data_IF_163923159784
#
_entry.id   IF_163923159784
#
_cell.length_a   1.000
_cell.length_b   1.000
_cell.length_c   1.000
_cell.angle_alpha   90.00
_cell.angle_beta   90.00
_cell.angle_gamma   90.00
#
_symmetry.space_group_name_H-M   'P 1'
#
loop_
_entity.id
_entity.type
_entity.pdbx_description
1 polymer ?
#
# COMPACT_ATOMS: atom_id res chain seq x y z
N UNK A 1 16.21 2.32 -5.81
CA UNK A 1 16.88 3.17 -6.46
C UNK A 1 18.39 2.47 -6.61
N UNK A 2 19.26 3.75 -7.83
CA UNK A 2 20.56 3.17 -8.08
C UNK A 2 21.51 2.65 -6.74
N UNK A 3 21.61 3.41 -6.17
CA UNK A 3 22.66 3.15 -4.29
C UNK A 3 22.19 2.15 -3.63
N UNK A 4 21.03 1.56 -3.99
CA UNK A 4 20.52 -0.10 -3.49
C UNK A 4 20.97 -0.84 -4.32
N UNK A 5 21.00 -0.63 -5.79
CA UNK A 5 21.40 -1.60 -6.77
C UNK A 5 22.77 -1.96 -6.49
N UNK A 6 23.83 -0.78 -6.39
CA UNK A 6 25.01 -0.97 -6.41
C UNK A 6 25.54 -1.61 -4.74
N UNK A 7 24.96 -1.33 -3.71
CA UNK A 7 25.05 -2.01 -2.78
C UNK A 7 24.62 -3.35 -2.54
N UNK A 8 23.38 -3.81 -3.27
CA UNK A 8 23.39 -5.34 -2.88
C UNK A 8 24.13 -6.33 -3.66
N UNK A 9 24.66 -5.41 -5.08
CA UNK A 9 25.42 -6.00 -6.14
C UNK A 9 26.61 -6.01 -5.09
N UNK A 10 27.23 -5.13 -4.81
CA UNK A 10 28.58 -5.25 -4.12
C UNK A 10 28.86 -6.11 -3.05
N UNK A 11 27.69 -6.17 -2.04
CA UNK A 11 27.57 -6.94 -1.34
C UNK A 11 27.20 -8.57 -1.85
N UNK A 12 27.22 -8.58 -2.60
CA UNK A 12 26.78 -9.96 -3.24
C UNK A 12 27.98 -10.53 -3.92
N UNK A 13 28.32 -10.20 -4.64
CA UNK A 13 30.21 -10.12 -5.02
C UNK A 13 31.15 -10.73 -3.90
N UNK A 14 31.18 -9.42 -2.67
CA UNK A 14 32.05 -9.45 -1.63
C UNK A 14 31.49 -11.32 -0.98
N UNK A 15 30.20 -11.80 -1.04
CA UNK A 15 29.87 -12.80 -0.80
C UNK A 15 30.48 -13.95 -1.03
N UNK A 16 30.38 -13.83 -2.64
CA UNK A 16 30.69 -14.79 -3.30
C UNK A 16 32.37 -14.82 -3.50
N UNK A 17 32.88 -13.38 -3.21
CA UNK A 17 34.41 -13.89 -3.11
C UNK A 17 35.20 -14.56 -1.78
N UNK A 18 34.52 -13.95 -1.04
CA UNK A 18 35.15 -14.00 0.46
C UNK A 18 34.51 -15.59 0.82
N UNK A 19 33.18 -15.80 0.66
CA UNK A 19 32.42 -16.90 1.36
C UNK A 19 32.02 -17.66 0.42
N UNK A 20 32.38 -18.51 -0.61
CA UNK A 20 31.73 -18.92 -2.15
C UNK A 20 30.67 -20.21 -1.33
N UNK A 21 31.10 -20.83 -0.21
CA UNK A 21 30.62 -21.85 0.07
C UNK A 21 29.59 -21.33 0.67
N UNK A 22 29.22 -20.64 1.75
CA UNK A 22 28.01 -19.91 2.13
C UNK A 22 27.16 -19.02 1.28
N UNK A 23 27.51 -18.43 0.45
CA UNK A 23 26.73 -17.91 -0.57
C UNK A 23 25.90 -19.43 -1.40
N UNK A 24 26.48 -19.98 -1.92
CA UNK A 24 26.04 -21.15 -2.44
C UNK A 24 24.82 -21.79 -1.25
N UNK A 25 25.13 -22.31 -0.38
CA UNK A 25 24.27 -22.52 0.58
C UNK A 25 22.91 -22.04 0.82
N UNK A 26 23.52 -20.40 1.09
CA UNK A 26 21.66 -19.65 1.42
C UNK A 26 21.07 -19.25 0.81
N UNK A 27 21.76 -19.21 -1.00
CA UNK A 27 21.05 -18.73 -1.99
C UNK A 27 20.49 -19.78 -3.20
N UNK A 28 21.14 -21.00 -3.27
CA UNK A 28 20.64 -22.36 -3.62
C UNK A 28 19.58 -22.83 -3.33
N UNK A 29 18.95 -22.87 -2.35
CA UNK A 29 17.85 -23.24 -2.06
C UNK A 29 15.96 -22.31 -2.29
N UNK A 30 15.68 -22.71 -3.17
CA UNK A 30 14.25 -22.48 -3.34
C UNK A 30 13.33 -22.59 -2.62
N UNK A 31 13.67 -22.29 -1.57
CA UNK A 31 12.59 -22.10 -0.17
C UNK A 31 11.75 -23.16 -0.49
N UNK A 32 11.39 -24.51 -0.32
CA UNK A 32 9.90 -25.19 -0.31
C UNK A 32 8.96 -23.93 0.09
N UNK A 33 8.29 -23.25 -0.39
CA UNK A 33 7.40 -22.12 0.16
C UNK A 33 6.66 -22.64 0.52
N UNK A 34 5.81 -22.72 1.84
CA UNK A 34 4.95 -23.04 2.61
C UNK A 34 4.03 -22.19 2.29
N UNK A 35 3.87 -21.41 1.59
CA UNK A 35 3.27 -19.79 1.02
C UNK A 35 2.77 -20.26 0.07
N UNK A 36 1.68 -20.63 -0.49
CA UNK A 36 1.21 -21.10 -2.15
C UNK A 36 2.02 -20.45 -3.03
N UNK A 37 2.63 -19.98 -4.23
CA UNK A 37 3.22 -19.61 -5.15
C UNK A 37 1.98 -18.96 -5.72
N UNK A 38 0.91 -19.05 -5.97
CA UNK A 38 -0.19 -18.33 -6.37
C UNK A 38 -0.05 -17.05 -5.70
N UNK A 39 0.55 -16.70 -4.44
CA UNK A 39 0.18 -15.51 -3.45
C UNK A 39 0.84 -14.05 -3.92
N UNK A 40 1.96 -14.65 -4.90
CA UNK A 40 3.18 -13.96 -5.62
C UNK A 40 2.95 -13.55 -6.84
N UNK A 41 1.41 -14.06 -7.30
CA UNK A 41 0.88 -13.63 -8.99
C UNK A 41 -0.22 -12.58 -8.91
N UNK A 42 -0.75 -12.08 -7.84
CA UNK A 42 -2.04 -11.30 -7.43
C UNK A 42 -1.58 -10.29 -7.34
N UNK A 43 -2.49 -9.63 -7.76
CA UNK A 43 -2.05 -7.63 -7.35
C UNK A 43 -2.90 -7.23 -6.04
N UNK A 44 -2.29 -7.05 -5.30
CA UNK A 44 -2.47 -6.21 -3.72
C UNK A 44 -3.58 -6.11 -3.51
N UNK A 45 -4.41 -5.36 -4.64
CA UNK A 45 -6.37 -5.15 -4.33
C UNK A 45 -6.86 -6.55 -4.02
N UNK A 46 -6.65 -7.71 -4.62
CA UNK A 46 -7.42 -9.19 -4.39
C UNK A 46 -7.14 -9.51 -3.17
N UNK A 47 -5.81 -9.33 -2.43
CA UNK A 47 -6.18 -9.85 -1.22
C UNK A 47 -5.65 -8.69 0.25
N UNK A 48 -5.77 -7.24 -0.04
CA UNK A 48 -5.58 -6.68 0.99
C UNK A 48 -6.54 -5.85 0.80
N UNK A 49 -7.56 -5.32 1.67
CA UNK A 49 -8.26 -4.27 1.41
C UNK A 49 -8.08 -3.09 2.56
N UNK A 50 -8.04 -2.07 1.86
CA UNK A 50 -8.05 -0.45 2.27
C UNK A 50 -8.17 -0.34 3.43
N UNK A 51 -9.54 -0.58 3.95
CA UNK A 51 -10.18 0.09 4.87
C UNK A 51 -9.70 -1.24 6.06
N UNK A 52 -9.37 -2.48 6.29
CA UNK A 52 -8.88 -3.10 7.02
C UNK A 52 -7.28 -2.67 7.42
N UNK A 53 -6.32 -2.56 6.23
CA UNK A 53 -5.47 -1.75 5.96
C UNK A 53 -5.57 -0.68 6.76
N UNK A 54 -6.19 0.36 7.18
CA UNK A 54 -6.31 1.40 7.68
C UNK A 54 -6.49 0.93 9.41
N UNK A 55 -7.18 0.12 9.59
CA UNK A 55 -7.71 -0.50 10.96
C UNK A 55 -6.30 -0.67 11.80
N UNK A 56 -5.38 -1.10 10.85
CA UNK A 56 -4.10 -2.21 10.77
C UNK A 56 -3.36 -1.39 11.40
N UNK A 57 -2.80 0.07 10.38
CA UNK A 57 -1.49 0.87 10.45
C UNK A 57 -1.67 2.37 11.22
N UNK A 58 -1.31 1.82 12.09
CA UNK A 58 -0.97 3.35 13.46
C UNK A 58 -0.48 2.38 14.38
N UNK A 59 -0.16 3.42 15.71
CA UNK A 59 0.57 3.06 16.54
C UNK A 59 -0.25 2.44 17.71
N UNK A 60 0.16 0.88 17.52
CA UNK A 60 -0.50 -0.31 18.36
C UNK A 60 -0.61 0.22 19.83
N UNK A 61 -0.27 0.95 20.16
CA UNK A 61 -0.58 1.59 21.46
C UNK A 61 -1.57 2.68 22.02
N UNK A 62 -2.40 3.26 20.74
CA UNK A 62 -3.22 3.71 20.88
C UNK A 62 -4.30 3.39 21.08
N UNK A 63 -5.15 3.11 21.30
CA UNK A 63 -6.89 2.56 21.05
C UNK A 63 -7.32 3.41 20.18
N UNK A 64 -8.00 2.72 18.85
CA UNK A 64 -8.65 3.35 17.96
C UNK A 64 -9.90 2.77 17.90
N UNK A 65 -10.52 3.59 18.56
CA UNK A 65 -12.06 2.83 18.33
C UNK A 65 -13.01 3.69 17.04
N UNK A 66 -12.52 4.11 16.26
CA UNK A 66 -12.75 4.93 15.31
C UNK A 66 -11.24 4.65 14.33
N UNK A 67 -10.73 3.79 13.53
CA UNK A 67 -9.88 4.23 12.60
C UNK A 67 -10.02 3.23 11.38
N UNK A 68 -10.29 3.97 10.31
CA UNK A 68 -11.11 3.31 9.27
C UNK A 68 -10.55 4.30 7.90
N UNK A 69 -10.93 3.71 6.53
CA UNK A 69 -11.02 4.64 5.46
C UNK A 69 -11.93 6.24 6.04
N UNK A 70 -11.18 7.47 5.66
CA UNK A 70 -11.94 8.56 5.69
C UNK A 70 -13.07 8.63 5.08
N UNK A 71 -13.68 7.80 4.26
CA UNK A 71 -15.12 8.11 3.33
C UNK A 71 -15.94 7.08 4.18
N UNK A 72 -15.65 6.41 5.54
CA UNK A 72 -17.00 5.75 6.04
C UNK A 72 -17.78 6.84 6.59
N UNK A 73 -19.06 6.29 6.64
CA UNK A 73 -20.02 6.96 7.54
C UNK A 73 -19.63 7.85 8.58
N UNK A 74 -19.36 6.97 9.74
CA UNK A 74 -18.34 7.34 10.83
C UNK A 74 -17.80 8.75 10.98
N UNK A 75 -16.88 9.25 9.84
CA UNK A 75 -15.42 9.86 9.84
C UNK A 75 -16.14 10.90 8.38
N UNK A 76 -16.62 10.62 7.93
CA UNK A 76 -16.82 11.17 6.12
C UNK A 76 -17.82 12.70 6.62
N UNK A 77 -18.32 13.05 7.48
CA UNK A 77 -18.86 14.43 7.51
C UNK A 77 -17.94 15.07 8.24
N UNK A 78 -16.92 14.70 9.20
CA UNK A 78 -15.57 15.50 9.41
C UNK A 78 -14.59 15.55 8.16
N UNK A 79 -14.43 14.99 7.69
CA UNK A 79 -13.90 14.56 6.50
C UNK A 79 -14.02 15.31 5.28
N UNK A 80 -15.53 16.11 4.94
CA UNK A 80 -16.05 16.47 3.85
C UNK A 80 -16.19 17.81 4.86
N UNK A 81 -15.84 18.64 5.74
CA UNK A 81 -15.56 19.70 5.93
C UNK A 81 -15.32 20.62 5.38
N UNK A 82 -15.33 21.83 4.75
CA UNK A 82 -14.64 22.95 4.61
C UNK A 82 -13.16 22.84 4.60
N UNK A 83 -12.74 22.88 6.14
CA UNK A 83 -11.44 23.14 6.91
C UNK A 83 -10.70 21.79 6.25
N UNK A 84 -11.08 20.44 5.85
CA UNK A 84 -10.28 19.51 5.90
C UNK A 84 -10.34 18.99 4.18
N UNK A 85 -11.80 19.66 3.57
CA UNK A 85 -11.69 19.23 1.94
C UNK A 85 -10.11 20.41 1.35
N UNK A 86 -9.89 20.98 1.86
CA UNK A 86 -8.53 21.80 0.98
C UNK A 86 -7.20 20.76 1.11
N UNK A 87 -7.35 19.86 2.15
CA UNK A 87 -5.67 19.24 2.16
C UNK A 87 -5.69 17.99 1.65
N UNK A 88 -7.15 17.13 1.23
CA UNK A 88 -7.45 15.69 0.64
C UNK A 88 -6.71 15.67 -0.14
N UNK A 89 -5.91 14.69 -0.88
CA UNK A 89 -5.46 14.72 -2.02
C UNK A 89 -6.13 13.16 -2.36
N UNK A 90 -6.70 12.29 -1.67
CA UNK A 90 -7.84 11.12 -2.41
C UNK A 90 -9.32 11.75 -2.82
N UNK A 91 -9.52 12.72 -3.03
CA UNK A 91 -10.78 13.54 -3.94
C UNK A 91 -9.73 13.77 -4.88
N UNK A 92 -9.04 14.35 -5.32
CA UNK A 92 -8.42 14.44 -6.77
C UNK A 92 -7.68 13.37 -7.63
N UNK A 93 -7.32 12.33 -6.82
CA UNK A 93 -6.77 11.14 -7.31
C UNK A 93 -7.36 9.54 -6.65
N UNK A 94 -7.99 8.64 -7.76
CA UNK A 94 -8.53 7.81 -7.24
C UNK A 94 -8.01 6.67 -6.73
N UNK A 95 -6.37 6.77 -7.26
CA UNK A 95 -5.15 5.87 -7.29
C UNK A 95 -4.58 6.39 -5.55
N UNK A 96 -5.36 6.88 -4.74
CA UNK A 96 -4.31 7.50 -3.33
C UNK A 96 -6.44 7.69 -2.58
N UNK A 97 -5.44 6.94 -1.19
CA UNK A 97 -6.64 6.99 -0.16
C UNK A 97 -6.31 7.68 1.20
N UNK A 98 -7.16 7.74 1.48
CA UNK A 98 -6.95 8.51 3.18
C UNK A 98 -7.57 7.40 3.97
N UNK A 99 -6.20 7.19 5.19
CA UNK A 99 -6.64 6.45 6.60
C UNK A 99 -6.81 7.28 7.45
N UNK A 100 -8.07 7.74 8.30
CA UNK A 100 -8.47 8.55 9.14
C UNK A 100 -8.35 7.78 10.78
N UNK A 101 -8.12 9.01 11.59
CA UNK A 101 -8.43 8.10 12.89
C UNK A 101 -9.11 9.53 13.87
N UNK A 102 -10.53 9.25 14.36
CA UNK A 102 -11.10 10.22 14.67
C UNK A 102 -10.78 10.46 16.42
N UNK A 103 -10.81 11.49 17.38
CA UNK A 103 -10.77 11.39 18.86
C UNK A 103 -11.52 10.87 19.70
N UNK A 104 -12.02 10.35 20.71
CA UNK A 104 -12.96 10.13 21.56
C UNK A 104 -14.47 11.25 21.84
N UNK A 105 -13.88 12.42 21.29
CA UNK A 105 -14.94 13.09 21.39
C UNK A 105 -15.47 14.05 20.27
N UNK A 106 -14.97 13.21 18.90
CA UNK A 106 -15.30 13.52 17.60
C UNK A 106 -15.25 14.83 17.17
N UNK A 107 -14.42 15.50 17.52
CA UNK A 107 -13.58 17.29 17.02
C UNK A 107 -12.36 17.05 16.37
N UNK A 108 -11.42 16.24 16.82
CA UNK A 108 -10.26 16.17 16.22
C UNK A 108 -10.11 14.82 14.80
N UNK A 109 -9.89 15.10 14.23
CA UNK A 109 -9.51 14.17 12.69
C UNK A 109 -7.99 14.19 12.49
N UNK A 110 -7.24 13.14 12.66
CA UNK A 110 -5.98 13.01 11.87
C UNK A 110 -5.99 11.86 10.62
N UNK A 111 -5.45 12.57 9.67
CA UNK A 111 -5.75 11.37 8.68
C UNK A 111 -3.89 11.15 7.97
N UNK A 112 -3.81 10.39 7.09
CA UNK A 112 -2.48 10.08 6.69
C UNK A 112 -3.04 9.61 5.40
N UNK A 113 -2.54 10.11 3.88
CA UNK A 113 -2.50 9.70 2.69
C UNK A 113 -1.44 8.36 2.83
N UNK A 114 -2.42 7.60 1.64
CA UNK A 114 -1.51 6.46 1.25
C UNK A 114 -1.94 6.12 -0.62
N UNK A 115 -0.81 5.56 -0.89
CA UNK A 115 -1.18 5.07 -2.29
C UNK A 115 -2.12 4.00 -2.45
N UNK A 116 -3.33 3.83 -3.44
CA UNK A 116 -4.20 2.68 -3.60
C UNK A 116 -3.54 1.50 -3.79
N UNK A 117 -4.08 0.24 -3.60
CA UNK A 117 -3.08 -0.65 -3.88
C UNK A 117 -3.75 -0.98 -5.43
N UNK A 118 -2.08 -1.59 -5.74
CA UNK A 118 -2.69 -2.00 -6.98
C UNK A 118 -3.42 -2.73 -7.53
N UNK A 119 -3.74 -2.29 -8.64
CA UNK A 119 -5.06 -2.91 -9.33
C UNK A 119 -6.37 -2.72 -9.37
N UNK A 120 -6.21 -1.18 -7.96
CA UNK A 120 -7.84 -1.00 -7.69
C UNK A 120 -8.44 -0.60 -9.08
N UNK A 121 -9.34 -0.61 -9.16
CA UNK A 121 -10.32 0.28 -10.20
C UNK A 121 -10.18 1.81 -10.48
N UNK A 122 -9.71 2.98 -11.09
CA UNK A 122 -10.18 3.84 -10.57
C UNK A 122 -10.49 5.16 -11.96
N UNK A 123 -10.99 4.26 -12.90
CA UNK A 123 -12.00 4.64 -14.21
C UNK A 123 -13.75 4.33 -14.25
N UNK A 124 -14.61 4.34 -15.13
CA UNK A 124 -15.35 4.09 -15.16
C UNK A 124 -15.43 2.52 -15.47
N UNK A 125 -16.89 1.89 -15.11
CA UNK A 125 -17.03 0.43 -14.74
C UNK A 125 -16.70 0.03 -16.33
N UNK A 126 -16.15 -1.17 -16.71
CA UNK A 126 -15.20 -1.11 -17.88
C UNK A 126 -14.43 -0.73 -18.47
N UNK A 127 -13.95 0.23 -18.04
CA UNK A 127 -12.70 1.32 -18.64
C UNK A 127 -11.51 0.33 -19.06
N UNK A 128 -11.27 -0.70 -17.85
CA UNK A 128 -10.07 -1.65 -17.85
C UNK A 128 -8.78 -0.31 -17.15
N UNK A 129 -9.19 1.00 -16.56
CA UNK A 129 -8.16 1.16 -16.14
C UNK A 129 -7.91 1.10 -14.40
N UNK A 130 -6.77 0.67 -13.95
CA UNK A 130 -6.32 0.55 -12.64
C UNK A 130 -5.58 1.29 -11.91
N UNK A 131 -5.50 1.46 -10.64
CA UNK A 131 -4.06 1.89 -9.74
C UNK A 131 -3.03 1.35 -10.25
N UNK A 132 -1.55 2.11 -10.41
CA UNK A 132 -0.38 1.49 -10.32
C UNK A 132 0.80 2.28 -10.38
N UNK A 133 1.12 2.59 -8.81
CA UNK A 133 2.15 2.88 -8.19
C UNK A 133 1.76 4.52 -7.94
N UNK A 134 0.46 4.74 -7.41
CA UNK A 134 -0.18 5.84 -7.53
C UNK A 134 -0.96 6.41 -8.73
N UNK A 135 -0.75 5.73 -9.89
CA UNK A 135 -0.97 6.16 -11.24
C UNK A 135 -2.10 5.49 -11.41
N UNK A 136 -3.89 6.04 -12.27
CA UNK A 136 -4.69 5.63 -13.24
C UNK A 136 -4.25 5.63 -14.76
N UNK A 137 -3.36 4.26 -14.85
CA UNK A 137 -3.56 3.87 -15.93
C UNK A 137 -4.47 3.24 -16.53
N UNK A 138 -4.46 3.31 -17.94
CA UNK A 138 -5.62 2.00 -19.01
C UNK A 138 -4.61 0.66 -19.33
N UNK A 139 -5.15 -0.39 -19.07
CA UNK A 139 -4.41 -1.49 -18.72
C UNK A 139 -5.14 -2.35 -20.43
N UNK A 140 -6.15 -1.90 -20.72
CA UNK A 140 -6.38 -2.66 -22.18
C UNK A 140 -5.10 -1.96 -23.27
N UNK A 141 -4.19 -1.21 -23.46
CA UNK A 141 -3.35 -0.51 -24.08
C UNK A 141 -1.68 -1.14 -23.96
N UNK A 142 -1.65 -2.21 -22.79
CA UNK A 142 -0.79 -3.18 -22.24
C UNK A 142 -0.57 -4.39 -22.18
N UNK A 143 -1.22 -4.93 -22.99
CA UNK A 143 -1.77 -6.46 -23.16
C UNK A 143 -1.46 -6.51 -24.94
#
# INVERSE_FOLDING_TARGET
SHCSMDNITNFLRELQRKNSSQARECFREKYNSSVSSNFYYVLPVRIANEDEYCKKVGDLRKEPRDRGLCSRKSTRRIYESPEVKNVTHSRKNPCIFDCCTVSDNQRELKFQTNLAFDGKPCGEEGDGKKCFYGMCVDTKRIG
#
